data_IF_911416786606
#
_entry.id   IF_911416786606
#
_cell.length_a   1.000
_cell.length_b   1.000
_cell.length_c   1.000
_cell.angle_alpha   90.00
_cell.angle_beta   90.00
_cell.angle_gamma   90.00
#
_symmetry.space_group_name_H-M   'P 1'
#
loop_
_entity.id
_entity.type
_entity.pdbx_description
1 polymer ?
#
# COMPACT_ATOMS: atom_id res chain seq x y z
N UNK A 1 1.34 -2.97 16.48
CA UNK A 1 0.33 -2.08 15.70
C UNK A 1 0.55 -0.74 16.19
N UNK A 2 -0.05 -0.49 17.80
CA UNK A 2 -0.18 1.27 18.29
C UNK A 2 1.05 1.59 18.07
N UNK A 3 2.48 1.38 17.97
CA UNK A 3 3.50 1.89 17.79
C UNK A 3 3.76 2.26 16.52
N UNK A 4 3.38 1.74 15.59
CA UNK A 4 3.47 1.91 14.28
C UNK A 4 2.04 3.43 13.72
N UNK A 5 0.92 2.99 14.57
CA UNK A 5 -0.03 3.34 13.80
C UNK A 5 -0.05 5.29 14.65
N UNK A 6 0.86 5.80 15.82
CA UNK A 6 1.12 6.93 15.87
C UNK A 6 1.92 7.78 14.99
N UNK A 7 2.65 7.27 13.80
CA UNK A 7 3.26 7.99 12.93
C UNK A 7 1.94 8.51 11.85
N UNK A 8 0.77 7.72 11.69
CA UNK A 8 -0.32 8.53 11.24
C UNK A 8 -0.72 9.58 11.52
N UNK A 9 -1.37 10.28 10.39
CA UNK A 9 -2.51 11.37 10.59
C UNK A 9 -4.14 11.12 10.99
N UNK A 10 -4.67 11.44 12.05
CA UNK A 10 -5.99 10.81 11.83
C UNK A 10 -7.00 10.81 10.40
N UNK A 11 -6.78 11.47 9.84
CA UNK A 11 -7.06 11.25 8.47
C UNK A 11 -6.65 10.48 7.47
N UNK A 12 -5.53 9.81 7.69
CA UNK A 12 -4.99 8.98 6.92
C UNK A 12 -5.82 7.33 6.83
N UNK A 13 -6.28 6.65 7.67
CA UNK A 13 -7.45 6.31 8.06
C UNK A 13 -6.77 4.39 7.75
N UNK A 14 -5.41 4.44 8.23
CA UNK A 14 -4.42 3.18 7.98
C UNK A 14 -4.66 2.14 9.21
N UNK A 15 -5.36 2.23 9.76
CA UNK A 15 -5.68 0.99 10.57
C UNK A 15 -6.21 -0.12 9.88
N UNK A 16 -7.04 0.01 9.11
CA UNK A 16 -7.22 -1.65 8.20
C UNK A 16 -6.24 -1.44 7.56
N UNK A 17 -5.90 -0.60 6.44
CA UNK A 17 -4.66 -1.11 5.73
C UNK A 17 -2.98 -1.80 6.37
N UNK A 18 -2.72 -1.34 7.51
CA UNK A 18 -1.77 -1.82 8.42
C UNK A 18 -2.29 -3.46 9.03
N UNK A 19 -3.53 -3.25 9.38
CA UNK A 19 -4.22 -5.10 9.56
C UNK A 19 -4.10 -6.05 8.42
N UNK A 20 -4.30 -5.42 7.43
CA UNK A 20 -3.94 -6.39 6.14
C UNK A 20 -2.42 -6.46 6.00
N UNK A 21 -1.68 -5.24 6.16
CA UNK A 21 -0.15 -5.23 5.85
C UNK A 21 0.64 -6.48 6.83
N UNK A 22 -0.25 -6.76 8.32
CA UNK A 22 0.74 -7.63 9.32
C UNK A 22 0.20 -9.08 8.31
N UNK A 23 -1.11 -9.28 8.32
CA UNK A 23 -1.54 -10.40 7.80
C UNK A 23 -1.04 -11.07 6.52
N UNK A 24 -0.63 -9.89 5.70
CA UNK A 24 0.19 -10.48 4.16
C UNK A 24 1.56 -10.71 4.69
N UNK A 25 1.82 -9.99 5.67
CA UNK A 25 3.05 -10.28 6.27
C UNK A 25 3.14 -11.64 6.99
N UNK A 26 2.17 -12.13 7.62
CA UNK A 26 2.31 -13.04 8.36
C UNK A 26 2.10 -14.14 7.38
N UNK A 27 1.29 -14.15 5.97
CA UNK A 27 1.09 -15.24 5.33
C UNK A 27 2.16 -15.40 4.26
N UNK A 28 3.26 -14.61 4.64
CA UNK A 28 4.42 -14.84 3.39
C UNK A 28 4.68 -14.24 2.51
N UNK A 29 3.31 -13.44 1.98
CA UNK A 29 3.10 -12.52 0.74
C UNK A 29 3.72 -11.32 0.45
N UNK A 30 4.41 -11.34 1.59
CA UNK A 30 4.85 -9.36 1.25
C UNK A 30 5.94 -9.07 1.42
N UNK A 31 6.50 -9.24 -0.12
CA UNK A 31 8.15 -9.52 -0.25
C UNK A 31 7.84 -8.59 -1.68
N UNK A 32 9.68 -8.71 -2.41
CA UNK A 32 9.99 -8.25 -3.37
C UNK A 32 10.08 -9.08 -4.94
N UNK A 33 9.76 -10.53 -4.14
CA UNK A 33 10.27 -10.97 -5.44
C UNK A 33 9.03 -11.31 -6.34
N UNK A 34 9.34 -11.91 -7.80
CA UNK A 34 8.23 -12.22 -8.94
C UNK A 34 7.37 -13.54 -8.15
N UNK A 35 6.20 -13.63 -8.49
CA UNK A 35 5.79 -14.77 -8.25
C UNK A 35 5.93 -15.75 -9.00
N UNK A 36 6.00 -15.90 -10.06
CA UNK A 36 6.03 -16.61 -11.22
C UNK A 36 7.69 -16.80 -11.89
N UNK A 37 8.65 -16.33 -10.99
CA UNK A 37 9.81 -15.95 -11.76
C UNK A 37 9.62 -15.29 -13.29
N UNK A 38 9.21 -14.99 -13.90
CA UNK A 38 8.27 -14.30 -14.95
C UNK A 38 8.17 -12.61 -14.36
N UNK A 39 8.27 -11.82 -15.37
CA UNK A 39 8.00 -10.44 -15.14
C UNK A 39 6.39 -10.33 -15.51
N UNK A 40 5.89 -9.82 -14.94
CA UNK A 40 4.53 -9.29 -15.75
C UNK A 40 4.44 -8.14 -16.01
N UNK A 41 3.27 -7.46 -16.90
CA UNK A 41 3.19 -5.87 -17.24
C UNK A 41 3.46 -5.14 -16.60
N UNK A 42 3.44 -4.09 -15.93
CA UNK A 42 3.43 -2.74 -15.08
C UNK A 42 4.16 -3.13 -13.39
N UNK A 43 4.72 -4.18 -13.99
CA UNK A 43 5.64 -4.26 -12.71
C UNK A 43 7.15 -2.90 -13.36
N UNK A 44 7.87 -2.34 -12.07
CA UNK A 44 9.01 -1.86 -12.32
C UNK A 44 9.45 -1.41 -13.75
N UNK A 45 9.88 -0.44 -13.96
CA UNK A 45 10.45 -0.42 -15.62
C UNK A 45 11.76 -0.19 -15.64
N UNK A 46 12.77 0.64 -14.76
CA UNK A 46 13.70 1.29 -14.86
C UNK A 46 15.02 -0.05 -13.18
N UNK A 47 15.90 0.58 -13.76
CA UNK A 47 16.90 0.46 -12.98
C UNK A 47 17.32 -1.21 -12.54
N UNK A 48 18.36 -1.49 -11.83
CA UNK A 48 18.94 -2.95 -11.68
C UNK A 48 17.53 -4.09 -10.80
N UNK A 49 18.17 -5.35 -11.25
CA UNK A 49 16.76 -6.05 -10.60
C UNK A 49 16.64 -5.93 -8.85
N UNK A 50 17.64 -5.45 -8.45
CA UNK A 50 17.58 -5.29 -6.83
C UNK A 50 16.58 -3.96 -6.45
N UNK A 51 16.87 -2.84 -7.37
CA UNK A 51 15.81 -1.74 -7.22
C UNK A 51 14.54 -2.03 -7.78
N UNK A 52 14.33 -2.61 -8.88
CA UNK A 52 13.14 -3.40 -9.46
C UNK A 52 12.46 -4.23 -8.20
N UNK A 53 13.25 -4.97 -7.49
CA UNK A 53 12.88 -5.70 -6.07
C UNK A 53 12.00 -4.81 -4.87
N UNK A 54 12.98 -3.44 -5.06
CA UNK A 54 12.35 -2.85 -3.87
C UNK A 54 11.41 -1.67 -4.55
N UNK A 55 11.43 -1.29 -5.54
CA UNK A 55 9.63 -0.77 -6.64
C UNK A 55 8.84 -1.41 -6.22
N UNK A 56 8.99 -2.70 -6.50
CA UNK A 56 7.86 -4.04 -6.67
C UNK A 56 7.43 -4.08 -5.20
N UNK A 57 8.04 -3.96 -3.54
CA UNK A 57 7.50 -4.28 -2.80
C UNK A 57 6.88 -2.79 -2.52
N UNK A 58 7.55 -1.85 -2.48
CA UNK A 58 6.87 -0.16 -2.52
C UNK A 58 5.47 -0.62 -3.07
N UNK A 59 5.25 -0.85 -4.24
CA UNK A 59 3.99 -0.58 -4.89
C UNK A 59 3.02 -1.65 -4.69
N UNK A 60 3.77 -2.84 -3.82
CA UNK A 60 2.83 -4.21 -3.16
C UNK A 60 2.17 -3.32 -1.63
N UNK A 61 2.88 -2.56 -0.99
CA UNK A 61 2.70 -2.09 0.26
C UNK A 61 1.61 -0.55 -0.03
N UNK A 62 2.04 -0.25 -0.99
CA UNK A 62 1.16 1.23 -0.66
C UNK A 62 -0.50 0.48 -1.46
N UNK A 63 -0.12 -0.79 -2.52
CA UNK A 63 -1.81 -1.13 -2.84
C UNK A 63 -2.54 -1.65 -1.95
N UNK A 64 -2.38 -1.64 -0.50
CA UNK A 64 -3.40 -1.97 0.28
C UNK A 64 -3.91 -0.82 0.80
N UNK A 65 -3.38 0.28 0.61
CA UNK A 65 -4.34 1.52 0.91
C UNK A 65 -5.25 2.37 -0.01
N UNK A 66 -6.76 2.30 0.50
CA UNK A 66 -7.36 2.24 -0.92
C UNK A 66 -7.11 3.60 -1.01
N UNK A 67 -7.46 4.02 -2.66
CA UNK A 67 -7.31 5.48 -3.22
C UNK A 67 -8.17 6.21 -3.05
N UNK A 68 -8.41 7.56 -3.21
CA UNK A 68 -9.81 8.45 -3.25
C UNK A 68 -10.08 8.39 -4.35
N UNK A 69 -11.00 7.97 -5.24
CA UNK A 69 -11.87 8.68 -6.92
C UNK A 69 -12.71 9.33 -6.61
N UNK A 70 -12.80 10.29 -7.72
CA UNK A 70 -14.37 11.09 -8.51
C UNK A 70 -15.01 9.57 -8.90
N UNK A 71 -16.03 10.03 -9.06
CA UNK A 71 -17.22 9.08 -9.85
C UNK A 71 -16.96 9.31 -11.34
N UNK A 72 -15.82 8.64 -12.06
CA UNK A 72 -15.40 8.22 -13.52
C UNK A 72 -14.68 7.29 -13.36
N UNK A 73 -14.72 6.13 -14.51
CA UNK A 73 -13.78 5.26 -14.90
C UNK A 73 -12.63 5.11 -15.01
N UNK A 74 -12.18 4.20 -14.74
CA UNK A 74 -10.72 4.13 -14.61
C UNK A 74 -9.85 3.98 -16.32
N UNK A 75 -8.96 5.47 -16.11
CA UNK A 75 -8.98 5.33 -17.39
C UNK A 75 -7.21 4.99 -17.52
N UNK A 76 -6.22 4.82 -16.31
CA UNK A 76 -5.26 4.45 -16.39
C UNK A 76 -4.95 3.26 -16.51
N UNK A 77 -2.85 3.23 -16.21
CA UNK A 77 -2.99 2.15 -17.23
C UNK A 77 -2.74 0.81 -16.13
N UNK A 78 -2.82 -0.47 -16.35
CA UNK A 78 -2.95 -1.81 -15.32
C UNK A 78 -1.82 -2.46 -15.40
N UNK A 79 -2.07 -3.15 -14.37
CA UNK A 79 -0.70 -3.71 -13.60
C UNK A 79 -1.18 -5.34 -13.49
N UNK A 80 0.09 -6.07 -14.89
CA UNK A 80 -1.10 -7.52 -14.06
C UNK A 80 -0.13 -8.32 -12.74
N UNK A 81 1.00 -7.78 -12.86
CA UNK A 81 1.81 -8.08 -11.39
C UNK A 81 1.25 -7.52 -10.16
N UNK A 82 0.29 -6.30 -10.07
CA UNK A 82 -0.14 -5.97 -9.00
C UNK A 82 -1.59 -6.79 -8.89
N UNK A 83 -2.06 -6.67 -10.14
CA UNK A 83 -3.41 -7.92 -9.87
C UNK A 83 -3.48 -8.88 -9.12
N UNK A 84 -1.99 -9.88 -9.92
CA UNK A 84 -1.97 -10.87 -9.13
C UNK A 84 -1.72 -11.06 -7.57
N UNK A 85 -1.19 -9.77 -7.04
CA UNK A 85 -0.66 -9.26 -5.30
C UNK A 85 -2.33 -8.73 -5.06
N UNK A 86 -3.07 -8.59 -5.81
CA UNK A 86 -4.11 -7.99 -5.14
C UNK A 86 -5.09 -9.29 -4.72
N UNK A 87 -5.08 -10.78 -5.79
CA UNK A 87 -5.86 -11.95 -5.27
C UNK A 87 -5.88 -12.21 -3.43
N UNK A 88 -4.46 -11.91 -3.04
CA UNK A 88 -4.01 -12.28 -2.10
C UNK A 88 -5.03 -11.15 -0.85
N UNK A 89 -4.54 -10.15 -0.91
CA UNK A 89 -5.55 -8.60 -0.91
C UNK A 89 -6.71 -8.88 -0.16
N UNK A 90 -7.22 -8.81 -1.76
CA UNK A 90 -8.93 -9.50 -1.48
C UNK A 90 -9.37 -10.93 -0.75
N UNK A 91 -8.62 -11.57 -1.04
CA UNK A 91 -8.76 -13.16 -0.33
C UNK A 91 -9.16 -13.00 1.22
N UNK A 92 -7.97 -12.21 1.53
CA UNK A 92 -7.88 -11.95 2.99
C UNK A 92 -8.93 -11.17 3.89
N UNK A 93 -8.83 -10.09 2.96
CA UNK A 93 -10.19 -9.13 3.57
C UNK A 93 -11.38 -9.63 3.69
N UNK A 94 -11.76 -10.71 2.43
CA UNK A 94 -13.44 -11.48 2.57
C UNK A 94 -12.99 -12.32 3.23
N UNK A 95 -11.96 -13.05 3.77
CA UNK A 95 -12.20 -14.14 4.61
C UNK A 95 -12.34 -13.46 6.94
N UNK A 96 -11.23 -12.15 6.20
CA UNK A 96 -11.47 -11.01 8.09
C UNK A 96 -13.12 -10.57 7.84
N UNK A 97 -13.50 -10.05 6.78
CA UNK A 97 -14.13 -9.56 7.09
C UNK A 97 -15.96 -10.77 6.69
N UNK A 98 -15.85 -12.01 6.74
CA UNK A 98 -16.93 -13.06 6.87
C UNK A 98 -16.58 -13.59 8.34
N UNK A 99 -15.25 -13.68 9.04
CA UNK A 99 -15.06 -13.76 10.45
C UNK A 99 -15.81 -12.60 11.28
N UNK A 100 -15.55 -11.82 11.28
CA UNK A 100 -15.93 -10.91 11.86
C UNK A 100 -17.79 -10.68 12.11
N UNK A 101 -18.17 -11.08 10.90
CA UNK A 101 -19.72 -10.78 10.65
C UNK A 101 -20.17 -11.90 11.28
N UNK A 102 -19.68 -13.32 11.24
CA UNK A 102 -20.32 -14.83 11.78
C UNK A 102 -20.23 -14.31 13.12
N UNK A 103 -18.83 -13.91 13.72
CA UNK A 103 -18.39 -13.24 15.29
C UNK A 103 -19.63 -12.87 15.37
N UNK A 104 -20.06 -11.75 15.30
CA UNK A 104 -20.68 -10.54 15.53
C UNK A 104 -22.43 -11.54 15.21
N UNK A 105 -22.54 -12.40 14.78
CA UNK A 105 -23.88 -12.79 15.16
C UNK A 105 -23.85 -14.05 15.45
N UNK A 106 -22.49 -14.77 15.81
CA UNK A 106 -22.62 -15.63 17.44
C UNK A 106 -22.66 -14.85 18.22
N UNK A 107 -22.26 -13.82 18.82
CA UNK A 107 -22.75 -13.23 19.94
C UNK A 107 -24.16 -12.79 20.28
N UNK A 108 -24.84 -12.25 18.80
CA UNK A 108 -26.19 -11.97 19.58
C UNK A 108 -26.75 -13.05 19.28
N UNK A 109 -26.44 -14.66 18.63
CA UNK A 109 -27.33 -15.82 18.60
C UNK A 109 -27.34 -16.14 20.44
N UNK A 110 -25.89 -16.31 20.74
CA UNK A 110 -26.19 -16.92 22.30
C UNK A 110 -26.37 -16.17 22.77
N UNK A 111 -26.85 -14.83 22.92
CA UNK A 111 -27.30 -13.74 24.19
C UNK A 111 -26.30 -13.22 24.95
N UNK A 112 -25.18 -13.12 24.13
CA UNK A 112 -24.21 -12.33 24.58
C UNK A 112 -24.01 -11.21 24.38
N UNK A 113 -24.91 -10.52 23.72
CA UNK A 113 -24.98 -9.21 23.01
C UNK A 113 -26.39 -9.06 23.03
N UNK A 114 -27.16 -7.84 23.08
CA UNK A 114 -28.82 -7.09 23.19
C UNK A 114 -28.89 -7.66 21.85
N UNK A 115 -30.38 -8.49 21.84
CA UNK A 115 -30.77 -9.10 20.72
C UNK A 115 -31.80 -7.86 20.23
N UNK A 116 -32.68 -7.22 21.14
CA UNK A 116 -33.90 -6.46 20.53
C UNK A 116 -33.09 -5.06 19.82
N UNK A 117 -33.06 -5.15 18.94
CA UNK A 117 -31.91 -3.82 18.37
C UNK A 117 -32.60 -3.83 16.42
N UNK A 118 -32.63 -2.11 16.63
CA UNK A 118 -33.11 -1.52 14.99
C UNK A 118 -32.49 -1.05 14.25
N UNK A 119 -30.69 -1.06 14.79
CA UNK A 119 -29.49 -0.64 14.30
C UNK A 119 -28.89 -1.70 13.49
N UNK A 120 -29.09 -2.46 13.15
CA UNK A 120 -28.39 -3.97 12.42
C UNK A 120 -27.51 -3.51 11.88
N UNK A 121 -28.07 -2.75 10.71
CA UNK A 121 -27.35 -2.06 9.54
C UNK A 121 -26.32 -1.42 9.65
N UNK A 122 -26.45 -0.12 10.87
CA UNK A 122 -25.05 0.52 11.14
C UNK A 122 -24.16 -0.37 11.71
N UNK A 123 -24.47 -1.43 12.47
CA UNK A 123 -23.32 -2.54 12.99
C UNK A 123 -22.77 -2.83 11.69
N UNK A 124 -23.85 -3.35 10.87
CA UNK A 124 -22.82 -3.96 9.55
C UNK A 124 -21.69 -2.71 8.79
N UNK A 125 -22.29 -1.72 8.94
CA UNK A 125 -21.23 -0.36 8.23
C UNK A 125 -20.51 0.06 9.07
N UNK A 126 -20.73 -0.39 10.33
CA UNK A 126 -19.41 0.13 11.18
C UNK A 126 -18.42 -1.04 11.62
N UNK A 127 -18.90 -2.35 11.03
CA UNK A 127 -17.56 -3.17 10.86
C UNK A 127 -16.26 -3.22 9.77
N UNK A 128 -14.91 -3.11 10.11
CA UNK A 128 -14.09 -2.68 9.47
C UNK A 128 -13.74 -4.06 8.05
N UNK A 129 -13.13 -3.95 6.97
CA UNK A 129 -12.94 -4.75 6.09
C UNK A 129 -14.22 -4.18 4.98
N UNK A 130 -15.25 -3.12 5.14
CA UNK A 130 -16.16 -3.62 3.74
C UNK A 130 -15.56 -3.54 2.51
N UNK A 131 -14.97 -2.24 2.32
CA UNK A 131 -14.21 -2.40 1.08
C UNK A 131 -13.30 -2.60 0.08
N UNK A 132 -13.23 -3.40 -0.20
CA UNK A 132 -11.99 -4.34 -1.20
C UNK A 132 -11.14 -3.26 -1.67
N UNK A 133 -9.92 -3.16 -1.76
CA UNK A 133 -8.90 -1.92 -2.43
C UNK A 133 -8.48 -2.25 -3.27
N UNK A 134 -8.26 -1.54 -4.56
CA UNK A 134 -7.84 -1.77 -6.04
C UNK A 134 -6.09 -1.69 -6.34
N UNK A 135 -5.49 -2.13 -7.25
CA UNK A 135 -4.23 -1.40 -7.51
C UNK A 135 -3.75 -0.24 -7.43
N UNK A 136 -4.92 0.36 -7.94
CA UNK A 136 -4.69 1.80 -8.25
C UNK A 136 -3.49 2.78 -7.60
N UNK A 137 -3.69 2.23 -6.40
CA UNK A 137 -2.61 3.42 -5.09
C UNK A 137 -1.16 2.84 -5.81
N UNK A 138 -1.04 1.17 -6.06
CA UNK A 138 0.07 0.72 -6.25
C UNK A 138 0.54 1.65 -7.46
N UNK A 139 -0.33 1.59 -8.43
CA UNK A 139 -0.28 1.81 -9.85
C UNK A 139 0.27 3.41 -10.11
N UNK A 140 -0.64 4.25 -9.16
CA UNK A 140 0.06 5.59 -8.63
C UNK A 140 1.83 5.92 -8.68
N UNK A 141 1.56 5.01 -7.03
CA UNK A 141 3.30 5.07 -6.75
C UNK A 141 4.45 4.52 -7.92
N UNK A 142 4.27 3.68 -8.86
CA UNK A 142 4.44 3.62 -9.71
C UNK A 142 4.88 4.44 -10.91
N UNK A 143 3.69 4.83 -10.86
CA UNK A 143 4.01 6.46 -12.05
C UNK A 143 4.52 7.59 -11.81
N UNK A 144 4.78 8.12 -10.27
CA UNK A 144 5.68 8.76 -9.96
C UNK A 144 6.73 8.52 -9.82
N UNK A 145 7.35 6.91 -9.22
CA UNK A 145 8.95 6.89 -9.22
C UNK A 145 9.41 6.70 -10.60
N UNK A 146 8.36 6.35 -11.88
CA UNK A 146 9.40 5.66 -12.91
C UNK A 146 9.07 7.55 -13.42
N UNK A 147 8.36 8.16 -13.15
CA UNK A 147 8.19 9.68 -14.13
C UNK A 147 9.94 10.17 -13.06
N UNK A 148 9.88 9.90 -12.09
CA UNK A 148 11.16 10.70 -11.41
C UNK A 148 12.68 10.34 -12.19
N UNK A 149 12.46 9.04 -12.38
CA UNK A 149 13.93 8.39 -12.89
C UNK A 149 13.86 8.39 -13.63
N UNK A 150 12.73 8.81 -14.33
CA UNK A 150 12.53 9.20 -16.04
C UNK A 150 13.26 10.73 -16.44
N UNK A 151 12.95 11.37 -15.51
CA UNK A 151 13.19 13.12 -15.45
C UNK A 151 14.73 12.72 -14.97
N UNK A 152 15.48 11.99 -13.81
CA UNK A 152 16.63 12.36 -13.71
C UNK A 152 17.46 10.98 -14.33
N UNK A 153 17.19 11.11 -15.88
CA UNK A 153 18.28 10.56 -17.16
C UNK A 153 18.52 9.37 -17.13
N UNK A 154 17.15 7.88 -16.33
CA UNK A 154 17.22 7.01 -16.28
C UNK A 154 17.54 6.38 -14.92
N UNK A 155 18.00 7.49 -14.36
CA UNK A 155 18.66 6.92 -13.05
C UNK A 155 18.20 7.27 -11.46
N UNK A 156 18.24 6.51 -10.56
CA UNK A 156 17.75 6.66 -9.20
C UNK A 156 17.86 8.30 -8.86
N UNK A 157 17.38 8.68 -7.97
CA UNK A 157 17.87 9.95 -7.42
C UNK A 157 18.43 8.92 -6.10
N UNK A 158 19.79 9.81 -5.89
CA UNK A 158 20.82 9.15 -4.64
C UNK A 158 20.72 10.64 -3.91
N UNK A 159 20.68 11.58 -4.15
CA UNK A 159 20.57 12.74 -3.01
C UNK A 159 19.38 13.26 -3.20
N UNK A 160 18.81 13.66 -2.11
CA UNK A 160 17.26 14.54 -2.11
C UNK A 160 17.68 15.86 -2.54
N UNK A 161 18.90 16.51 -1.96
CA UNK A 161 18.88 18.22 -1.76
C UNK A 161 20.01 18.42 -3.24
N UNK A 162 20.34 17.49 -4.03
CA UNK A 162 20.90 17.49 -5.25
C UNK A 162 20.18 18.81 -6.39
N UNK A 163 21.12 19.13 -6.78
CA UNK A 163 20.45 20.21 -7.92
C UNK A 163 19.28 19.72 -8.71
N UNK A 164 18.52 20.46 -9.06
CA UNK A 164 17.25 20.18 -10.37
C UNK A 164 15.98 18.85 -9.56
N UNK A 165 16.78 18.22 -8.11
CA UNK A 165 15.79 17.02 -7.75
C UNK A 165 14.50 17.47 -7.43
N UNK A 166 14.41 18.61 -6.86
CA UNK A 166 13.26 19.27 -5.91
C UNK A 166 12.03 19.33 -7.48
N UNK A 167 13.11 20.08 -8.37
CA UNK A 167 12.26 20.11 -9.76
C UNK A 167 11.68 19.25 -10.04
N UNK A 168 12.37 18.19 -10.31
CA UNK A 168 12.13 17.12 -10.65
C UNK A 168 10.89 15.81 -9.99
N UNK A 169 11.27 15.66 -8.59
CA UNK A 169 10.09 15.83 -7.84
C UNK A 169 8.66 16.30 -8.49
N UNK A 170 8.63 17.77 -8.37
CA UNK A 170 7.30 18.72 -8.84
C UNK A 170 6.75 18.02 -10.21
N UNK A 171 7.74 18.40 -10.55
CA UNK A 171 7.33 17.52 -12.26
C UNK A 171 6.72 16.54 -12.40
N UNK A 172 7.34 15.13 -11.47
CA UNK A 172 7.01 13.97 -11.56
C UNK A 172 5.34 13.99 -10.76
N UNK A 173 5.17 14.55 -9.81
CA UNK A 173 3.92 14.77 -9.09
C UNK A 173 2.89 15.35 -9.95
N UNK A 174 3.20 16.61 -10.83
CA UNK A 174 1.95 17.08 -11.92
C UNK A 174 2.08 15.79 -12.81
N UNK A 175 3.42 14.97 -13.13
CA UNK A 175 2.58 13.58 -14.37
C UNK A 175 1.84 13.06 -13.65
N UNK A 176 1.45 13.00 -12.19
CA UNK A 176 0.48 11.93 -11.75
C UNK A 176 -0.08 12.80 -11.34
N UNK A 177 -1.14 14.11 -11.40
CA UNK A 177 -2.09 14.65 -11.66
C UNK A 177 -2.99 14.61 -12.97
N UNK A 178 -2.09 14.65 -14.55
CA UNK A 178 -2.37 14.40 -15.74
C UNK A 178 -2.44 13.00 -15.84
N UNK A 179 -2.03 11.96 -15.27
CA UNK A 179 -2.40 10.90 -15.68
C UNK A 179 -3.22 10.42 -15.31
N UNK A 180 -3.84 10.48 -13.74
CA UNK A 180 -4.89 9.92 -12.68
C UNK A 180 -6.24 11.21 -13.15
N UNK A 181 -6.72 11.63 -13.84
CA UNK A 181 -7.71 12.95 -13.51
C UNK A 181 -8.78 12.25 -12.96
N UNK A 182 -9.06 10.91 -12.64
CA UNK A 182 -9.97 10.14 -12.05
C UNK A 182 -9.91 9.96 -10.64
N UNK A 183 -9.04 10.37 -9.95
CA UNK A 183 -8.32 10.20 -8.61
C UNK A 183 -8.41 11.70 -7.77
N UNK A 184 -8.73 11.78 -6.94
CA UNK A 184 -8.53 13.13 -6.32
C UNK A 184 -7.81 13.30 -5.32
N UNK A 185 -6.57 14.40 -5.70
CA UNK A 185 -5.90 15.58 -5.19
C UNK A 185 -5.11 14.04 -5.33
N UNK A 186 -4.73 13.69 -6.73
CA UNK A 186 -3.61 12.86 -7.04
C UNK A 186 -1.95 13.30 -5.90
N UNK A 187 -1.44 14.10 -5.91
CA UNK A 187 -0.23 14.54 -5.17
C UNK A 187 -0.24 14.02 -3.99
N UNK A 188 -1.60 15.09 -3.07
CA UNK A 188 -1.82 14.36 -1.43
C UNK A 188 -1.73 12.96 -1.62
N UNK A 189 -2.23 11.96 -2.50
CA UNK A 189 -2.71 11.17 -2.38
C UNK A 189 -0.77 9.67 -2.64
N UNK A 190 -0.32 10.42 -3.22
CA UNK A 190 1.46 9.93 -3.22
C UNK A 190 1.88 10.47 -1.91
N UNK A 191 1.80 11.54 -1.16
CA UNK A 191 2.58 11.71 0.08
C UNK A 191 1.55 10.72 1.03
N UNK A 192 0.84 10.83 1.09
CA UNK A 192 -0.36 9.85 1.91
C UNK A 192 0.36 8.09 1.71
N UNK A 193 0.66 7.98 1.08
CA UNK A 193 1.17 6.58 0.38
C UNK A 193 2.19 6.60 1.33
N UNK A 194 3.69 7.28 0.72
CA UNK A 194 4.81 7.81 1.42
C UNK A 194 4.72 7.41 2.80
N UNK A 195 3.71 8.09 3.79
CA UNK A 195 3.23 8.07 4.96
C UNK A 195 2.73 6.62 5.44
N UNK A 196 2.17 5.83 4.61
CA UNK A 196 1.53 4.37 5.02
C UNK A 196 3.04 3.72 4.76
N UNK A 197 4.01 4.09 3.83
CA UNK A 197 5.25 3.12 4.20
C UNK A 197 6.01 3.53 5.56
N UNK A 198 6.39 4.18 5.72
CA UNK A 198 6.83 4.76 7.29
C UNK A 198 6.38 3.86 8.48
N UNK A 199 4.73 3.95 8.22
CA UNK A 199 3.63 2.94 9.02
C UNK A 199 4.14 1.73 8.93
N UNK A 200 4.24 1.13 7.92
CA UNK A 200 4.80 0.02 7.58
C UNK A 200 6.20 -0.89 7.84
N UNK A 201 6.79 -0.04 7.70
CA UNK A 201 8.54 -0.11 8.16
C UNK A 201 8.59 0.32 9.17
N UNK A 202 7.92 0.80 10.46
CA UNK A 202 7.61 0.77 11.79
C UNK A 202 7.56 -0.46 12.35
N UNK A 203 6.15 -1.18 11.44
CA UNK A 203 5.89 -2.13 11.74
C UNK A 203 6.44 -3.12 11.71
N UNK A 204 7.47 -3.56 10.59
CA UNK A 204 8.32 -4.23 10.58
C UNK A 204 9.47 -4.23 11.26
N UNK A 205 10.10 -3.16 11.67
CA UNK A 205 10.86 -2.86 12.55
C UNK A 205 10.45 -2.90 13.91
N UNK A 206 9.65 -3.28 14.28
CA UNK A 206 8.85 -3.48 15.59
C UNK A 206 9.12 -5.13 15.41
N UNK A 207 8.35 -5.82 14.67
CA UNK A 207 8.43 -7.64 14.26
C UNK A 207 9.91 -8.18 14.84
N UNK A 208 10.49 -7.27 13.87
CA UNK A 208 11.34 -7.76 13.93
C UNK A 208 12.22 -7.55 15.39
N UNK A 209 12.50 -6.48 15.84
CA UNK A 209 12.51 -6.44 17.24
C UNK A 209 12.07 -7.73 18.42
N UNK A 210 11.35 -8.04 17.78
CA UNK A 210 10.68 -9.14 18.85
C UNK A 210 10.71 -10.39 18.28
N UNK A 211 11.30 -10.85 17.09
CA UNK A 211 11.62 -12.18 16.62
C UNK A 211 10.13 -12.76 15.73
N UNK A 212 9.72 -12.23 15.50
CA UNK A 212 8.43 -12.42 15.04
C UNK A 212 8.26 -12.51 13.34
N UNK A 213 9.61 -11.75 12.84
CA UNK A 213 9.92 -11.27 11.14
C UNK A 213 11.31 -12.38 10.85
N UNK A 214 11.35 -12.82 9.41
CA UNK A 214 12.89 -13.18 9.00
C UNK A 214 13.78 -11.93 8.97
N UNK A 215 14.72 -12.17 9.15
CA UNK A 215 15.92 -11.04 8.65
C UNK A 215 15.82 -11.15 7.40
N UNK A 216 16.10 -12.20 6.58
CA UNK A 216 15.97 -12.10 4.68
C UNK A 216 14.39 -10.91 4.65
N UNK A 217 13.41 -10.81 5.14
CA UNK A 217 12.38 -9.82 5.01
C UNK A 217 12.81 -8.31 5.16
N UNK A 218 13.36 -8.20 6.71
CA UNK A 218 13.28 -6.83 7.19
C UNK A 218 14.51 -6.15 6.22
N UNK A 219 15.37 -6.88 5.86
CA UNK A 219 16.44 -6.46 4.98
C UNK A 219 16.30 -5.92 3.62
N UNK A 220 14.84 -6.83 2.98
CA UNK A 220 14.61 -6.72 1.42
C UNK A 220 13.36 -4.72 1.91
N UNK A 221 13.26 -4.80 3.14
CA UNK A 221 12.10 -3.83 3.35
C UNK A 221 13.34 -1.97 3.58
N UNK A 222 14.65 -2.52 4.65
CA UNK A 222 15.59 -1.71 4.95
C UNK A 222 16.37 -1.34 3.49
N UNK A 223 16.60 -2.25 2.60
CA UNK A 223 17.06 -2.13 1.28
C UNK A 223 15.97 -1.28 0.17
N UNK A 224 14.58 -1.70 0.07
CA UNK A 224 13.45 -0.70 -0.28
C UNK A 224 13.67 0.65 0.37
N UNK A 225 13.53 1.34 1.38
CA UNK A 225 13.96 2.27 2.06
C UNK A 225 14.98 3.32 2.01
N UNK A 226 15.80 2.58 1.82
CA UNK A 226 17.37 3.44 1.25
C UNK A 226 17.40 3.20 -0.28
N UNK A 227 16.62 3.39 -1.30
CA UNK A 227 16.48 3.36 -2.26
C UNK A 227 15.29 4.49 -2.48
N UNK A 228 14.14 4.39 -1.86
CA UNK A 228 13.34 4.86 -2.07
C UNK A 228 13.69 6.55 -0.84
N UNK A 229 14.10 6.10 0.00
CA UNK A 229 14.15 7.92 0.70
C UNK A 229 14.26 8.70 0.14
N UNK A 230 15.44 8.95 -0.95
CA UNK A 230 15.82 10.47 -1.49
C UNK A 230 14.93 10.65 -2.44
N UNK A 231 14.28 9.12 -3.13
CA UNK A 231 12.85 9.92 -4.67
C UNK A 231 11.38 10.42 -3.91
N UNK A 232 11.73 10.45 -2.35
CA UNK A 232 10.14 10.79 -1.39
C UNK A 232 9.78 12.40 -1.86
N UNK A 233 8.50 12.66 -2.15
CA UNK A 233 8.36 13.76 -2.57
C UNK A 233 8.36 15.02 -1.22
#
# INVERSE_FOLDING_TARGET
>A
MHTAIKQARVNDKFQDPLYLFLELVRAGVMHGHLWSQRAFSGGPSFGTDDEKSSMLLVMRVLSIVPLSFKPQPWSAPLSRELLVFNSFVRSLTRALRTLLEVASLNMLLRSDARRARDDLLDITLSLPFQTEVNTGFGVLAKVYLDALTHINNGTRVRDPNAEGVKEAKAMALEICEETFPGVKLPKHEVERGFRFWDVALTAMRQLHSEGNVLRELIDQFEAAEAWLAPMRP
#
